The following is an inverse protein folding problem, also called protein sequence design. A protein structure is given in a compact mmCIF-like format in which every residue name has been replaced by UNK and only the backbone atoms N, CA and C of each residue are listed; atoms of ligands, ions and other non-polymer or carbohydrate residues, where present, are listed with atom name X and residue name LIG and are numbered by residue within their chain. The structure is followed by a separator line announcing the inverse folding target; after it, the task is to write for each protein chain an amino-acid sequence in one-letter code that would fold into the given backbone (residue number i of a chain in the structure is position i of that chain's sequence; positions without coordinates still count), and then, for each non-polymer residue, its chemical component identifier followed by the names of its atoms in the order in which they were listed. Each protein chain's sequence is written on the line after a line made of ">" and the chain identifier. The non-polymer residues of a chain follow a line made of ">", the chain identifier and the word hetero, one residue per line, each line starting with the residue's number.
data_IF_107730125525
#
_entry.id   IF_107730125525
#
_cell.length_a   1.000
_cell.length_b   1.000
_cell.length_c   1.000
_cell.angle_alpha   90.00
_cell.angle_beta   90.00
_cell.angle_gamma   90.00
#
_symmetry.space_group_name_H-M   'P 1'
#
loop_
_entity.id
_entity.type
_entity.pdbx_description
1 polymer ?
#
# COMPACT_ATOMS: atom_id res chain seq x y z
N UNK A 1 2.27 7.03 10.18
CA UNK A 1 2.92 6.92 8.22
C UNK A 1 1.96 7.19 7.29
N UNK A 2 2.26 8.13 6.49
CA UNK A 2 1.24 7.84 5.34
C UNK A 2 1.65 7.26 4.09
N UNK A 3 0.74 6.10 3.31
CA UNK A 3 1.52 5.73 2.19
C UNK A 3 0.53 6.44 1.28
N UNK A 4 1.14 6.16 -0.02
CA UNK A 4 0.36 6.42 -1.20
C UNK A 4 0.32 5.14 -2.22
N UNK A 5 -0.49 4.99 -3.07
CA UNK A 5 -0.78 4.10 -4.32
C UNK A 5 -1.58 4.41 -5.74
N UNK A 6 -0.51 4.53 -6.34
CA UNK A 6 -1.26 4.99 -7.98
C UNK A 6 -1.41 3.67 -8.69
N UNK A 7 -2.96 3.62 -9.26
CA UNK A 7 -3.44 2.88 -9.77
C UNK A 7 -3.46 3.03 -11.43
N UNK A 8 -3.09 2.51 -12.20
CA UNK A 8 -2.74 3.16 -13.97
C UNK A 8 -3.41 2.08 -14.83
N UNK A 9 -4.41 1.54 -14.71
CA UNK A 9 -5.37 0.50 -15.71
C UNK A 9 -4.98 0.92 -17.20
N UNK A 10 -4.59 -0.15 -17.75
CA UNK A 10 -4.95 0.14 -19.35
C UNK A 10 -6.33 0.63 -20.09
N UNK A 11 -6.35 1.80 -20.20
CA UNK A 11 -7.48 2.30 -21.38
C UNK A 11 -8.35 3.00 -20.64
N UNK A 12 -8.07 3.19 -19.22
CA UNK A 12 -8.53 4.02 -17.84
C UNK A 12 -7.90 5.20 -17.30
N UNK A 13 -8.37 6.02 -17.00
CA UNK A 13 -7.71 7.44 -15.99
C UNK A 13 -6.71 6.61 -15.10
N UNK A 14 -5.78 7.03 -14.74
CA UNK A 14 -5.13 7.10 -13.34
C UNK A 14 -5.92 7.42 -12.03
N UNK A 15 -5.54 6.96 -10.76
CA UNK A 15 -6.04 6.67 -9.74
C UNK A 15 -5.16 6.54 -8.83
N UNK A 16 -4.95 8.04 -7.95
CA UNK A 16 -4.14 7.76 -6.36
C UNK A 16 -5.04 7.78 -5.44
N UNK A 17 -4.43 6.93 -4.50
CA UNK A 17 -5.02 6.82 -3.30
C UNK A 17 -3.89 7.02 -2.16
N UNK A 18 -4.34 7.37 -0.61
CA UNK A 18 -3.55 7.46 0.49
C UNK A 18 -4.29 6.84 1.61
N UNK A 19 -2.97 6.11 2.06
CA UNK A 19 -3.76 5.33 3.57
C UNK A 19 -2.61 5.42 4.74
N UNK A 20 -3.55 5.70 5.98
CA UNK A 20 -2.53 6.23 6.68
C UNK A 20 -2.20 4.70 7.53
N UNK A 21 -0.93 4.55 8.52
CA UNK A 21 -0.57 3.35 8.97
C UNK A 21 -1.01 3.57 10.47
N UNK A 22 -1.83 2.94 10.88
CA UNK A 22 -2.34 3.15 12.49
C UNK A 22 -1.44 2.29 13.10
N UNK A 23 -1.15 2.39 14.80
CA UNK A 23 -0.50 1.85 15.27
C UNK A 23 -0.29 0.38 15.29
N UNK A 24 -1.23 -0.48 15.21
CA UNK A 24 -1.50 -1.66 15.03
C UNK A 24 -0.36 -2.17 13.24
N UNK A 25 -0.37 -1.22 12.52
CA UNK A 25 0.64 -1.72 11.15
C UNK A 25 -1.21 -1.74 9.95
N UNK A 26 -2.42 -1.85 10.76
CA UNK A 26 -3.41 -1.97 9.83
C UNK A 26 -3.11 -0.33 8.43
N UNK A 27 -4.10 -0.37 7.94
CA UNK A 27 -4.37 0.89 7.10
C UNK A 27 -5.37 1.20 7.34
N UNK A 28 -5.74 2.37 7.15
CA UNK A 28 -6.49 3.43 7.37
C UNK A 28 -6.92 4.08 5.99
N UNK A 29 -7.62 3.82 5.21
CA UNK A 29 -8.29 4.24 3.61
C UNK A 29 -9.69 5.71 4.17
N UNK A 30 -9.47 6.67 3.78
CA UNK A 30 -10.97 7.31 4.63
C UNK A 30 -11.51 6.83 5.68
N UNK A 31 -12.51 6.39 5.96
CA UNK A 31 -13.03 5.97 7.44
C UNK A 31 -13.05 4.18 7.22
N UNK A 32 -12.55 3.47 6.32
CA UNK A 32 -12.16 2.04 6.69
C UNK A 32 -10.77 1.80 6.84
N UNK A 33 -11.02 0.87 7.67
CA UNK A 33 -9.05 0.08 8.31
C UNK A 33 -9.37 -1.34 7.99
N UNK A 34 -8.24 -1.56 7.35
CA UNK A 34 -7.90 -3.16 6.68
C UNK A 34 -6.40 -3.27 7.46
N UNK A 35 -6.51 -4.49 7.79
CA UNK A 35 -5.85 -5.45 7.81
C UNK A 35 -4.64 -5.90 7.12
N UNK A 36 -4.98 -5.73 5.72
CA UNK A 36 -4.33 -6.62 4.66
C UNK A 36 -3.78 -5.46 3.98
N UNK A 37 -2.40 -4.88 3.84
CA UNK A 37 -2.26 -4.18 2.41
C UNK A 37 -2.88 -4.59 1.31
N UNK A 38 -2.73 -5.89 0.90
CA UNK A 38 -3.45 -6.40 -0.60
C UNK A 38 -5.13 -6.11 -0.57
N UNK A 39 -5.16 -6.17 0.81
CA UNK A 39 -7.02 -5.88 0.47
C UNK A 39 -7.33 -4.43 0.29
N UNK A 40 -6.51 -3.66 1.17
CA UNK A 40 -6.64 -2.54 0.95
C UNK A 40 -6.45 -1.88 -0.76
N UNK A 41 -5.57 -2.39 -1.41
CA UNK A 41 -5.56 -2.14 -2.56
C UNK A 41 -6.66 -2.39 -3.56
N UNK A 42 -6.88 -4.05 -3.53
CA UNK A 42 -7.79 -3.72 -4.11
C UNK A 42 -9.04 -3.26 -3.83
N UNK A 43 -9.81 -3.15 -2.87
CA UNK A 43 -10.89 -2.07 -2.10
C UNK A 43 -10.45 -0.49 -3.03
N UNK A 44 -9.32 -0.03 -3.24
CA UNK A 44 -9.05 0.94 -3.84
C UNK A 44 -9.21 0.98 -5.71
N UNK A 45 -8.79 -0.23 -6.20
CA UNK A 45 -9.12 -0.30 -7.63
C UNK A 45 -10.40 -0.52 -7.61
N UNK A 46 -10.96 -0.67 -7.37
CA UNK A 46 -12.60 -1.32 -7.37
C UNK A 46 -13.08 -0.11 -6.65
N UNK A 47 -12.68 1.06 -6.13
CA UNK A 47 -13.49 2.15 -6.23
C UNK A 47 -12.88 3.14 -7.98
N UNK A 48 -12.48 2.48 -8.74
CA UNK A 48 -12.42 3.07 -9.97
C UNK A 48 -13.14 2.23 -11.50
N UNK A 49 -13.88 1.47 -10.33
CA UNK A 49 -14.90 0.18 -11.49
C UNK A 49 -13.69 -0.35 -11.72
N UNK A 50 -12.77 -1.12 -11.74
CA UNK A 50 -11.58 -2.34 -11.58
C UNK A 50 -12.50 -3.36 -10.98
N UNK A 51 -12.79 -4.54 -12.01
CA UNK A 51 -13.19 -5.97 -11.27
C UNK A 51 -12.12 -7.10 -10.89
N UNK A 52 -10.61 -6.44 -10.85
CA UNK A 52 -9.53 -7.08 -9.87
C UNK A 52 -9.91 -7.37 -8.97
N UNK A 53 -9.16 -9.00 -8.10
CA UNK A 53 -9.83 -9.58 -6.96
C UNK A 53 -8.41 -9.43 -6.26
N UNK A 54 -7.69 -9.27 -7.01
CA UNK A 54 -5.65 -9.63 -6.71
C UNK A 54 -5.18 -8.35 -6.77
N UNK A 55 -4.47 -8.05 -5.67
CA UNK A 55 -3.17 -6.87 -6.02
C UNK A 55 -2.49 -7.12 -5.02
N UNK A 56 -0.83 -7.01 -5.57
CA UNK A 56 0.27 -7.28 -4.29
C UNK A 56 0.19 -5.95 -3.36
N UNK A 57 -0.27 -6.40 -2.28
CA UNK A 57 -0.07 -4.64 -1.65
C UNK A 57 1.30 -4.05 -1.14
N UNK A 58 2.09 -4.43 -0.55
CA UNK A 58 3.56 -4.79 -0.36
C UNK A 58 4.37 -4.29 -1.46
N UNK A 59 3.63 -4.27 -2.60
CA UNK A 59 4.87 -3.63 -3.75
C UNK A 59 4.24 -1.88 -3.88
N UNK A 60 2.91 -2.52 -4.05
CA UNK A 60 2.50 -0.93 -4.37
C UNK A 60 1.73 0.11 -3.35
N UNK A 61 2.13 -0.23 -2.38
CA UNK A 61 1.48 0.85 -1.78
C UNK A 61 3.48 1.61 -1.36
N UNK A 62 3.28 2.51 -1.30
CA UNK A 62 4.86 3.20 -1.24
C UNK A 62 4.81 4.15 0.08
N UNK A 63 5.85 4.67 0.96
CA UNK A 63 5.69 6.53 1.42
C UNK A 63 6.23 7.40 0.94
N UNK A 64 6.35 8.33 1.14
CA UNK A 64 6.98 9.73 0.81
C UNK A 64 7.92 9.97 0.09
N UNK A 65 9.15 8.48 0.76
CA UNK A 65 10.58 8.23 0.23
C UNK A 65 9.89 7.36 -1.08
N UNK A 66 9.19 6.77 -2.09
CA UNK A 66 8.67 6.35 -3.02
C UNK A 66 9.59 4.79 -2.42
N UNK A 67 9.45 4.29 -1.42
CA UNK A 67 9.87 3.12 -0.93
C UNK A 67 8.81 2.18 -0.61
N UNK A 68 8.38 1.20 -1.64
CA UNK A 68 7.28 0.06 -1.38
C UNK A 68 7.20 -0.33 0.40
N UNK A 69 6.12 -0.72 1.11
CA UNK A 69 6.08 -1.49 2.13
C UNK A 69 7.08 -3.15 2.38
N UNK A 70 7.61 -3.67 1.18
CA UNK A 70 8.84 -4.11 0.85
C UNK A 70 10.12 -3.80 1.09
N UNK A 71 10.12 -3.14 0.51
CA UNK A 71 11.64 -2.67 0.57
C UNK A 71 12.07 -1.93 2.01
N UNK A 72 10.89 -1.29 2.54
CA UNK A 72 10.98 -0.75 4.30
C UNK A 72 11.15 -2.00 5.08
N UNK A 73 10.32 -2.85 4.77
CA UNK A 73 10.66 -4.41 5.42
C UNK A 73 12.16 -4.79 5.30
N UNK A 74 12.90 -5.02 3.84
CA UNK A 74 13.83 -5.08 3.80
C UNK A 74 15.17 -4.47 4.01
N UNK A 75 15.03 -3.44 4.65
CA UNK A 75 15.77 -1.91 5.16
C UNK A 75 16.01 -2.51 6.72
N UNK A 76 14.55 -2.75 6.62
CA UNK A 76 14.41 -2.71 8.25
C UNK A 76 15.19 -3.91 9.41
N UNK A 77 14.67 -5.22 8.24
CA UNK A 77 15.83 -6.60 8.76
C UNK A 77 17.09 -6.22 8.66
N UNK A 78 17.49 -5.63 7.65
CA UNK A 78 19.24 -5.41 6.95
C UNK A 78 19.59 -4.99 8.52
N UNK A 79 19.11 -3.63 8.47
CA UNK A 79 19.21 -2.64 9.67
C UNK A 79 19.68 -3.03 11.05
N UNK A 80 18.51 -4.54 11.12
CA UNK A 80 18.61 -5.27 12.26
C UNK A 80 19.67 -6.18 12.76
N UNK A 81 20.21 -7.04 11.53
CA UNK A 81 20.86 -7.34 11.57
C UNK A 81 23.18 -6.98 11.31
N UNK A 82 22.72 -5.44 11.06
CA UNK A 82 24.53 -5.09 10.93
C UNK A 82 24.50 -4.69 12.65
N UNK A 83 23.33 -4.94 13.29
CA UNK A 83 23.73 -5.05 14.63
C UNK A 83 23.87 -5.99 15.77
N UNK A 84 23.82 -6.99 15.17
CA UNK A 84 23.66 -8.28 15.81
C UNK A 84 24.99 -9.42 15.20
#
# INVERSE_FOLDING_TARGET
>A
EELSFIYNPRGADSASFTAIVEDDGSLRISSRVFSSPSIAAVFCMQQTGSNRQTENGWRVWKNQKNKSLEQLRKIYLNAAYDFS
#
